data_IF_005578467883
#
_entry.id   IF_005578467883
#
_cell.length_a   1.000
_cell.length_b   1.000
_cell.length_c   1.000
_cell.angle_alpha   90.00
_cell.angle_beta   90.00
_cell.angle_gamma   90.00
#
_symmetry.space_group_name_H-M   'P 1'
#
loop_
_entity.id
_entity.type
_entity.pdbx_description
1 polymer ?
#
# COMPACT_ATOMS: atom_id res chain seq x y z
N UNK A 1 13.93 13.78 -10.55
CA UNK A 1 13.19 14.30 -9.49
C UNK A 1 11.79 14.55 -10.44
N UNK A 2 10.95 14.15 -9.41
CA UNK A 2 9.39 14.11 -10.33
C UNK A 2 8.79 15.03 -9.65
N UNK A 3 8.63 15.96 -8.87
CA UNK A 3 8.30 16.87 -8.02
C UNK A 3 8.07 18.66 -8.41
N UNK A 4 8.75 18.65 -9.95
CA UNK A 4 8.62 19.81 -10.67
C UNK A 4 7.09 20.38 -11.64
N UNK A 5 6.25 20.04 -10.99
CA UNK A 5 5.11 19.74 -11.58
C UNK A 5 3.93 19.53 -10.14
N UNK A 6 2.66 20.48 -10.00
CA UNK A 6 1.88 20.38 -9.35
C UNK A 6 1.56 19.04 -9.23
N UNK A 7 1.25 18.08 -10.30
CA UNK A 7 0.78 16.52 -10.63
C UNK A 7 1.49 15.76 -9.93
N UNK A 8 2.77 15.86 -10.00
CA UNK A 8 3.98 14.90 -9.44
C UNK A 8 4.43 15.19 -7.85
N UNK A 9 4.24 16.82 -7.15
CA UNK A 9 3.81 16.93 -6.04
C UNK A 9 2.97 16.30 -5.48
N UNK A 10 1.47 16.39 -5.90
CA UNK A 10 0.10 15.57 -5.56
C UNK A 10 0.30 13.71 -5.44
N UNK A 11 1.19 13.55 -6.86
CA UNK A 11 1.48 11.92 -6.28
C UNK A 11 2.03 11.62 -5.50
N UNK A 12 3.39 12.63 -5.51
CA UNK A 12 4.33 11.61 -4.15
C UNK A 12 3.78 12.01 -2.44
N UNK A 13 2.53 12.82 -2.45
CA UNK A 13 1.92 12.77 -1.61
C UNK A 13 1.15 11.96 -0.96
N UNK A 14 0.63 11.41 -2.00
CA UNK A 14 -0.21 10.21 -2.30
C UNK A 14 0.50 9.25 -1.56
N UNK A 15 1.95 8.74 -2.25
CA UNK A 15 2.37 7.38 -2.31
C UNK A 15 3.18 7.90 -0.44
N UNK A 16 3.47 8.69 -0.05
CA UNK A 16 3.75 9.02 1.59
C UNK A 16 2.94 8.66 2.17
N UNK A 17 1.35 9.51 2.11
CA UNK A 17 0.61 8.78 2.76
C UNK A 17 0.30 7.33 2.92
N UNK A 18 0.48 6.82 1.70
CA UNK A 18 0.05 5.05 2.31
C UNK A 18 1.35 4.74 2.02
N UNK A 19 2.35 4.84 2.45
CA UNK A 19 3.56 4.49 2.67
C UNK A 19 3.25 4.41 4.69
N UNK A 20 3.23 6.06 5.32
CA UNK A 20 2.70 6.09 6.72
C UNK A 20 1.35 5.28 7.39
N UNK A 21 0.60 4.92 6.49
CA UNK A 21 -1.06 3.95 6.79
C UNK A 21 -0.30 2.76 6.68
N UNK A 22 0.40 2.18 5.76
CA UNK A 22 0.95 0.73 6.11
C UNK A 22 2.39 0.61 7.39
N UNK A 23 2.90 1.59 7.26
CA UNK A 23 3.55 1.57 8.87
C UNK A 23 2.62 1.35 9.90
N UNK A 24 1.99 2.51 10.11
CA UNK A 24 0.76 2.78 11.22
C UNK A 24 -0.04 1.46 11.41
N UNK A 25 -0.44 0.55 10.07
CA UNK A 25 -0.48 -0.66 10.20
C UNK A 25 0.25 -2.39 10.32
N UNK A 26 1.54 -1.78 10.59
CA UNK A 26 2.48 -2.56 10.85
C UNK A 26 2.66 -3.80 9.98
N UNK A 27 2.84 -3.08 8.25
CA UNK A 27 3.06 -3.41 6.87
C UNK A 27 4.30 -2.75 7.00
N UNK A 28 5.16 -3.82 5.51
CA UNK A 28 6.59 -3.59 5.50
C UNK A 28 5.76 -2.68 4.03
N UNK A 29 6.34 -1.18 3.96
CA UNK A 29 5.73 -0.17 3.16
C UNK A 29 5.92 -0.46 1.53
N UNK A 30 7.29 -1.19 1.03
CA UNK A 30 7.85 -1.51 0.05
C UNK A 30 7.37 -3.00 -0.85
N UNK A 31 7.08 -3.94 0.22
CA UNK A 31 6.32 -5.25 0.45
C UNK A 31 4.89 -5.12 -0.23
N UNK A 32 3.89 -4.11 0.66
CA UNK A 32 3.25 -3.60 0.53
C UNK A 32 2.54 -2.53 -0.65
N UNK A 33 3.37 -1.77 -0.95
CA UNK A 33 3.08 -1.20 -2.54
C UNK A 33 3.13 -2.15 -3.40
N UNK A 34 4.32 -2.96 -3.39
CA UNK A 34 4.50 -3.85 -4.87
C UNK A 34 3.38 -4.61 -4.90
N UNK A 35 2.85 -5.03 -3.72
CA UNK A 35 1.59 -5.89 -3.94
C UNK A 35 0.15 -5.08 -4.19
N UNK A 36 0.03 -4.03 -4.09
CA UNK A 36 -1.01 -3.32 -4.52
C UNK A 36 -0.79 -2.96 -6.10
N UNK A 37 0.45 -2.68 -6.38
CA UNK A 37 0.49 -2.71 -7.40
C UNK A 37 0.51 -3.41 -8.55
N UNK A 38 0.77 -4.96 -8.14
CA UNK A 38 0.65 -6.17 -8.57
C UNK A 38 -1.39 -6.60 -8.95
N UNK A 39 -1.67 -6.16 -8.00
CA UNK A 39 -3.24 -6.46 -7.58
C UNK A 39 -3.98 -5.61 -8.26
N UNK A 40 -3.47 -4.32 -7.66
CA UNK A 40 -4.72 -3.20 -8.93
C UNK A 40 -4.94 -3.10 -9.98
N UNK A 41 -4.31 -3.16 -10.88
CA UNK A 41 -4.49 -3.22 -12.11
C UNK A 41 -5.42 -4.72 -12.88
N UNK A 42 -5.84 -5.48 -12.33
CA UNK A 42 -6.67 -6.70 -12.03
C UNK A 42 -8.09 -6.66 -11.58
N UNK A 43 -8.03 -5.35 -10.60
CA UNK A 43 -9.39 -5.55 -10.02
C UNK A 43 -10.32 -5.13 -10.69
N UNK A 44 -11.36 -5.22 -10.78
CA UNK A 44 -12.34 -4.85 -11.21
C UNK A 44 -13.07 -4.08 -9.88
N UNK A 45 -12.68 -2.77 -10.33
CA UNK A 45 -13.46 -1.44 -9.18
C UNK A 45 -15.01 -1.47 -8.68
N UNK A 46 -15.95 -2.23 -8.96
CA UNK A 46 -17.07 -2.94 -8.83
C UNK A 46 -16.89 -4.16 -8.12
N UNK A 47 -15.71 -4.52 -7.65
CA UNK A 47 -15.47 -5.74 -6.61
C UNK A 47 -14.69 -4.50 -5.66
N UNK A 48 -16.08 -4.52 -4.78
CA UNK A 48 -15.54 -3.78 -2.90
C UNK A 48 -15.03 -5.29 -2.39
N UNK A 49 -15.61 -5.90 -2.05
CA UNK A 49 -14.84 -6.92 -1.35
C UNK A 49 -13.73 -7.35 -1.57
N UNK A 50 -13.07 -7.70 -2.82
CA UNK A 50 -11.59 -7.67 -3.50
C UNK A 50 -10.59 -6.21 -3.02
N UNK A 51 -11.55 -4.95 -3.16
CA UNK A 51 -10.75 -3.66 -2.59
C UNK A 51 -10.31 -4.30 -1.16
N UNK A 52 -11.74 -4.41 -0.40
CA UNK A 52 -11.41 -4.35 1.17
C UNK A 52 -10.23 -5.05 1.33
N UNK A 53 -10.27 -6.26 0.68
CA UNK A 53 -9.44 -7.15 0.92
C UNK A 53 -7.60 -6.99 1.20
N UNK A 54 -7.22 -5.61 0.18
CA UNK A 54 -6.29 -4.88 -0.01
C UNK A 54 -5.80 -3.69 0.85
N UNK A 55 -7.01 -3.48 1.78
CA UNK A 55 -6.80 -2.28 2.69
C UNK A 55 -5.14 -2.47 3.46
N UNK A 56 -5.00 -1.77 4.30
CA UNK A 56 -3.87 -2.00 5.43
C UNK A 56 -4.11 -2.64 6.70
N UNK A 57 -5.03 -2.83 6.78
CA UNK A 57 -5.76 -3.82 7.93
C UNK A 57 -6.43 -4.68 7.29
N UNK A 58 -6.33 -5.44 6.26
CA UNK A 58 -7.14 -6.36 5.84
C UNK A 58 -6.07 -7.46 6.57
N UNK A 59 -6.94 -8.34 7.15
CA UNK A 59 -6.15 -9.93 7.71
C UNK A 59 -5.96 -10.34 6.03
N UNK A 60 -6.40 -10.50 5.41
CA UNK A 60 -6.23 -11.49 4.24
C UNK A 60 -4.69 -10.96 3.00
N UNK A 61 -4.29 -9.46 3.89
CA UNK A 61 -2.90 -9.40 3.21
C UNK A 61 -1.81 -10.43 3.59
N UNK A 62 -0.66 -10.91 2.32
CA UNK A 62 0.00 -11.99 2.57
C UNK A 62 1.27 -11.21 3.69
N UNK A 63 1.62 -12.77 4.42
CA UNK A 63 2.95 -12.14 5.77
C UNK A 63 3.79 -11.44 4.72
N UNK A 64 4.05 -11.64 3.84
CA UNK A 64 5.53 -11.00 3.08
C UNK A 64 4.78 -9.74 3.17
N UNK A 65 4.28 -9.00 3.55
CA UNK A 65 3.80 -7.72 3.34
C UNK A 65 3.75 -6.86 4.80
N UNK A 66 3.79 -7.97 5.82
CA UNK A 66 3.90 -7.90 7.32
C UNK A 66 5.13 -7.50 7.57
N UNK A 67 5.48 -6.63 8.51
CA UNK A 67 6.62 -6.70 9.53
C UNK A 67 7.01 -7.60 10.59
N UNK A 68 8.08 -8.28 10.16
CA UNK A 68 8.81 -8.96 11.26
C UNK A 68 9.22 -8.20 12.22
N UNK A 69 8.43 -8.20 13.24
CA UNK A 69 9.55 -7.80 14.64
C UNK A 69 10.08 -8.70 14.72
N UNK A 70 11.50 -8.27 14.58
CA UNK A 70 12.91 -9.15 14.76
C UNK A 70 12.65 -8.77 16.63
N UNK A 71 12.38 -9.06 17.53
CA UNK A 71 12.32 -9.02 18.85
C UNK A 71 14.13 -9.43 19.26
N UNK A 72 14.48 -8.07 19.63
CA UNK A 72 16.16 -8.29 20.10
C UNK A 72 16.15 -7.67 21.03
#
# INVERSE_FOLDING_TARGET
MFSNTPRGAKASAIIYSIIETAKENGLHPYSYLTYLFEKLPNLDMKDKDFLDQLLPWSESLPLTCRTIKKNT
#
